data_IF_740653116568
#
_entry.id   IF_740653116568
#
_cell.length_a   1.000
_cell.length_b   1.000
_cell.length_c   1.000
_cell.angle_alpha   90.00
_cell.angle_beta   90.00
_cell.angle_gamma   90.00
#
_symmetry.space_group_name_H-M   'P 1'
#
loop_
_entity.id
_entity.type
_entity.pdbx_description
1 polymer ?
#
# COMPACT_ATOMS: atom_id res chain seq x y z
N UNK A 1 -31.28 12.35 -17.37
CA UNK A 1 -30.67 11.46 -15.80
C UNK A 1 -29.13 11.52 -16.77
N UNK A 2 -28.41 11.98 -16.35
CA UNK A 2 -26.36 12.55 -15.92
C UNK A 2 -26.41 11.22 -14.96
N UNK A 3 -25.14 10.86 -14.62
CA UNK A 3 -24.49 9.90 -13.80
C UNK A 3 -24.13 8.58 -14.21
N UNK A 4 -23.25 8.22 -14.72
CA UNK A 4 -21.61 8.39 -14.37
C UNK A 4 -20.71 7.66 -14.68
N UNK A 5 -19.76 9.15 -14.74
CA UNK A 5 -18.32 8.95 -15.71
C UNK A 5 -17.35 8.22 -14.99
N UNK A 6 -17.28 6.91 -15.43
CA UNK A 6 -16.08 6.20 -15.22
C UNK A 6 -14.73 6.82 -15.97
N UNK A 7 -14.32 7.27 -14.66
CA UNK A 7 -13.19 8.07 -15.22
C UNK A 7 -12.13 7.35 -14.02
N UNK A 8 -11.19 6.48 -15.10
CA UNK A 8 -10.30 5.99 -14.64
C UNK A 8 -9.27 6.96 -14.66
N UNK A 9 -8.25 7.29 -13.77
CA UNK A 9 -7.16 7.84 -13.95
C UNK A 9 -6.06 6.74 -14.01
N UNK A 10 -5.55 6.38 -15.36
CA UNK A 10 -4.33 6.00 -15.59
C UNK A 10 -3.42 6.95 -15.63
N UNK A 11 -2.63 6.89 -14.36
CA UNK A 11 -1.98 7.96 -13.74
C UNK A 11 -0.20 6.83 -14.34
N UNK A 12 0.39 7.04 -15.77
CA UNK A 12 1.48 6.71 -15.90
C UNK A 12 2.64 7.78 -15.16
N UNK A 13 2.92 7.16 -13.23
CA UNK A 13 3.62 7.87 -12.52
C UNK A 13 5.15 7.18 -13.41
N UNK A 14 6.11 7.84 -13.67
CA UNK A 14 7.43 7.46 -13.44
C UNK A 14 7.52 7.56 -12.01
N UNK A 15 8.26 6.11 -11.65
CA UNK A 15 8.76 5.67 -10.13
C UNK A 15 9.19 7.90 -9.77
N UNK A 16 8.56 8.45 -8.66
CA UNK A 16 9.63 9.18 -8.06
C UNK A 16 10.24 8.87 -7.85
N UNK A 17 11.47 9.35 -7.82
CA UNK A 17 12.89 9.35 -7.45
C UNK A 17 13.53 9.38 -6.09
N UNK A 18 12.46 9.17 -5.41
CA UNK A 18 12.89 9.46 -3.73
C UNK A 18 11.44 8.81 -3.03
N UNK A 19 11.56 7.76 -3.16
CA UNK A 19 10.57 6.70 -2.24
C UNK A 19 10.90 6.38 -0.96
N UNK A 20 10.03 6.51 0.59
CA UNK A 20 10.20 6.43 1.59
C UNK A 20 10.29 4.53 1.64
N UNK A 21 11.58 4.53 2.23
CA UNK A 21 11.67 2.88 2.07
C UNK A 21 11.36 2.56 3.82
N UNK A 22 10.37 1.32 3.62
CA UNK A 22 9.85 1.21 4.79
C UNK A 22 9.96 -0.17 5.02
N UNK A 23 10.77 -0.45 6.30
CA UNK A 23 11.41 -1.60 6.99
C UNK A 23 10.45 -1.94 7.61
N UNK A 24 10.08 -3.43 7.67
CA UNK A 24 10.23 -4.21 8.48
C UNK A 24 10.44 -4.22 9.87
N UNK A 25 9.47 -3.78 10.72
CA UNK A 25 10.14 -3.66 12.29
C UNK A 25 10.23 -4.73 13.42
N UNK A 26 10.04 -5.68 12.63
CA UNK A 26 9.71 -7.06 13.76
C UNK A 26 10.00 -8.26 12.47
N UNK A 27 11.16 -9.43 12.80
CA UNK A 27 11.39 -10.66 11.60
C UNK A 27 9.92 -11.37 11.73
N UNK A 28 9.44 -11.65 10.61
CA UNK A 28 7.93 -12.51 10.08
C UNK A 28 8.14 -12.62 9.03
N UNK A 29 6.56 -13.21 8.44
CA UNK A 29 6.26 -13.16 7.61
C UNK A 29 5.16 -12.16 6.81
N UNK A 30 5.01 -11.77 5.85
CA UNK A 30 4.25 -11.22 5.01
C UNK A 30 2.78 -12.24 4.67
N UNK A 31 1.60 -11.52 5.32
CA UNK A 31 0.51 -12.51 4.89
C UNK A 31 -0.25 -11.88 3.79
N UNK A 32 -0.06 -10.31 3.96
CA UNK A 32 -1.39 -9.61 2.72
C UNK A 32 -0.40 -8.57 2.24
N UNK A 33 -0.44 -8.24 1.27
CA UNK A 33 -0.12 -6.82 0.43
C UNK A 33 -1.17 -6.30 0.01
N UNK A 34 -1.23 -5.11 0.35
CA UNK A 34 -2.32 -4.36 0.31
C UNK A 34 -2.29 -3.21 -0.50
N UNK A 35 -0.88 -2.50 -0.84
CA UNK A 35 -0.57 -1.79 -1.36
C UNK A 35 -0.12 -2.54 -3.01
N UNK A 36 -0.13 -1.27 -4.05
CA UNK A 36 -0.03 -1.33 -5.73
C UNK A 36 0.87 -0.17 -5.87
N UNK A 37 1.34 -0.58 -6.94
CA UNK A 37 2.70 0.43 -7.39
C UNK A 37 1.83 1.48 -8.16
N UNK A 38 1.92 2.55 -8.43
CA UNK A 38 1.32 3.96 -8.28
C UNK A 38 0.24 4.28 -7.31
N UNK A 39 -0.24 3.51 -6.65
CA UNK A 39 -1.37 3.57 -5.66
C UNK A 39 -0.56 4.85 -4.34
N UNK A 40 -1.70 5.69 -4.33
CA UNK A 40 -1.30 6.86 -3.54
C UNK A 40 -2.12 6.00 -2.45
N UNK A 41 -0.75 6.76 -1.30
CA UNK A 41 -2.04 6.26 0.15
C UNK A 41 -2.01 7.60 1.06
N UNK A 42 -2.60 7.37 2.38
CA UNK A 42 -3.07 8.46 3.28
C UNK A 42 -2.05 7.75 4.18
N UNK A 43 -1.74 9.00 5.04
CA UNK A 43 -1.33 8.66 6.58
C UNK A 43 -1.97 7.60 7.33
N UNK A 44 -1.70 6.67 7.45
CA UNK A 44 -2.19 5.67 8.53
C UNK A 44 -2.97 4.72 7.83
N UNK A 45 -2.69 4.41 6.62
CA UNK A 45 -3.92 3.70 5.68
C UNK A 45 -2.36 2.06 5.78
N UNK A 46 -2.90 1.03 5.92
CA UNK A 46 -2.15 -0.36 5.93
C UNK A 46 -1.74 -0.72 4.13
N UNK A 47 -0.47 -0.71 4.93
CA UNK A 47 0.27 -1.07 3.22
C UNK A 47 0.18 -3.05 3.10
N UNK A 48 0.98 -3.29 4.40
CA UNK A 48 0.95 -5.05 4.04
C UNK A 48 0.16 -5.34 5.34
N UNK A 49 0.31 -6.64 6.01
CA UNK A 49 -0.02 -7.68 6.75
C UNK A 49 1.17 -8.37 6.97
N UNK A 50 2.12 -8.02 8.60
CA UNK A 50 2.92 -8.80 9.03
C UNK A 50 2.64 -10.10 10.05
N UNK A 51 2.96 -11.50 9.60
CA UNK A 51 2.72 -12.33 10.88
C UNK A 51 4.16 -12.32 11.44
N UNK A 52 3.86 -11.75 13.03
CA UNK A 52 5.49 -12.46 13.86
C UNK A 52 4.76 -13.07 15.15
N UNK A 53 5.48 -14.19 15.16
CA UNK A 53 4.79 -14.91 16.61
C UNK A 53 3.89 -15.11 17.02
N UNK A 54 2.62 -15.50 16.22
CA UNK A 54 1.75 -15.87 15.77
C UNK A 54 0.56 -14.69 16.18
N UNK A 55 1.24 -14.01 15.51
CA UNK A 55 0.00 -12.64 16.17
C UNK A 55 0.20 -11.83 14.83
N UNK A 56 -1.15 -11.16 14.16
CA UNK A 56 -0.94 -10.07 12.76
C UNK A 56 -0.95 -8.94 13.30
N UNK A 57 0.35 -7.90 12.24
CA UNK A 57 0.69 -6.89 12.68
C UNK A 57 0.62 -6.31 11.21
N UNK A 58 -0.52 -4.83 11.44
CA UNK A 58 -0.65 -3.97 10.26
C UNK A 58 0.56 -3.13 10.21
N UNK A 59 1.39 -3.09 8.61
CA UNK A 59 2.81 -1.76 8.28
C UNK A 59 1.60 -1.01 7.69
N UNK A 60 1.68 0.16 8.33
CA UNK A 60 0.80 1.52 7.79
C UNK A 60 2.17 2.66 7.20
#
# INVERSE_FOLDING_TARGET
APDAVKTTPKSDTKPAAGGLKITAPLPGSILKVLAKPGQIFKQGQTLCVLEAMKMENEIV
#
